data_IF_248279329925
#
_entry.id   IF_248279329925
#
_cell.length_a   1.000
_cell.length_b   1.000
_cell.length_c   1.000
_cell.angle_alpha   90.00
_cell.angle_beta   90.00
_cell.angle_gamma   90.00
#
_symmetry.space_group_name_H-M   'P 1'
#
loop_
_entity.id
_entity.type
_entity.pdbx_description
1 polymer ?
#
# COMPACT_ATOMS: atom_id res chain seq x y z
N UNK A 1 -25.30 -0.39 -29.03
CA UNK A 1 -25.12 -1.57 -30.04
C UNK A 1 -24.24 -1.48 -30.29
N UNK A 2 -22.32 -1.78 -30.28
CA UNK A 2 -21.77 -1.93 -31.00
C UNK A 2 -21.31 -2.88 -31.34
N UNK A 3 -20.97 -3.16 -33.38
CA UNK A 3 -20.63 -4.42 -33.49
C UNK A 3 -19.39 -4.49 -33.59
N UNK A 4 -18.89 -6.31 -33.21
CA UNK A 4 -17.98 -6.87 -33.87
C UNK A 4 -17.42 -6.60 -34.97
N UNK A 5 -16.26 -6.03 -35.49
CA UNK A 5 -15.44 -5.71 -36.66
C UNK A 5 -14.06 -4.56 -36.72
N UNK A 6 -14.08 -4.20 -36.54
CA UNK A 6 -13.12 -2.75 -36.36
C UNK A 6 -11.59 -2.69 -36.04
N UNK A 7 -10.95 -3.98 -37.06
CA UNK A 7 -9.20 -4.29 -37.18
C UNK A 7 -8.99 -3.04 -37.21
N UNK A 8 -8.70 -1.45 -36.47
CA UNK A 8 -7.46 -0.94 -37.62
C UNK A 8 -5.99 -1.17 -37.82
N UNK A 9 -6.09 -1.64 -39.05
CA UNK A 9 -4.44 -2.51 -39.15
C UNK A 9 -3.52 -1.12 -39.27
N UNK A 10 -2.83 -1.19 -38.51
CA UNK A 10 -1.75 -0.34 -38.32
C UNK A 10 -0.28 -0.36 -39.03
N UNK A 11 -0.30 0.89 -40.18
CA UNK A 11 0.67 0.63 -40.90
C UNK A 11 2.25 0.84 -40.38
N UNK A 12 3.17 -0.22 -40.28
CA UNK A 12 4.80 0.30 -39.58
C UNK A 12 5.06 1.46 -40.57
N UNK A 13 5.25 2.61 -39.53
CA UNK A 13 6.32 3.86 -40.29
C UNK A 13 5.76 5.47 -39.55
N UNK A 14 4.33 5.95 -39.20
CA UNK A 14 3.38 6.38 -38.51
C UNK A 14 3.55 6.63 -37.03
N UNK A 15 4.36 7.95 -36.78
CA UNK A 15 4.29 8.49 -35.12
C UNK A 15 2.97 8.37 -34.83
N UNK A 16 2.81 7.82 -33.43
CA UNK A 16 2.02 7.62 -32.98
C UNK A 16 0.88 9.41 -32.34
N UNK A 17 0.02 9.56 -33.28
CA UNK A 17 -0.67 11.07 -32.67
C UNK A 17 -1.17 10.98 -31.24
N UNK A 18 -0.82 11.51 -30.05
CA UNK A 18 -1.23 11.40 -28.92
C UNK A 18 -2.56 11.24 -28.88
N UNK A 19 -3.18 10.40 -27.98
CA UNK A 19 -4.43 10.17 -27.67
C UNK A 19 -4.32 10.35 -26.35
N UNK A 20 -4.22 12.07 -26.02
CA UNK A 20 -4.31 11.68 -24.07
C UNK A 20 -5.86 12.25 -23.44
N UNK A 21 -6.06 10.64 -22.98
CA UNK A 21 -7.31 10.66 -22.48
C UNK A 21 -7.74 9.18 -21.81
N UNK A 22 -6.84 7.91 -22.56
CA UNK A 22 -7.27 6.88 -21.93
C UNK A 22 -5.68 5.89 -21.93
N UNK A 23 -4.84 6.61 -20.38
CA UNK A 23 -3.56 5.52 -20.01
C UNK A 23 -4.02 4.28 -19.99
N UNK A 24 -4.29 3.59 -20.92
CA UNK A 24 -3.82 2.18 -21.14
C UNK A 24 -2.92 2.11 -22.22
N UNK A 25 -1.77 2.70 -22.23
CA UNK A 25 -0.52 2.60 -23.01
C UNK A 25 -0.39 1.08 -23.02
N UNK A 26 -0.69 -0.25 -23.62
CA UNK A 26 -0.38 -1.50 -23.71
C UNK A 26 0.88 -0.99 -24.97
N UNK A 27 1.90 -0.87 -24.36
CA UNK A 27 3.41 -0.67 -25.32
C UNK A 27 3.75 -2.01 -25.21
N UNK A 28 3.72 -2.76 -25.59
CA UNK A 28 4.25 -4.06 -26.23
C UNK A 28 5.45 -3.81 -27.06
N UNK A 29 6.54 -3.51 -26.23
CA UNK A 29 7.90 -3.39 -26.86
C UNK A 29 8.84 -4.33 -25.65
N UNK A 30 8.81 -5.89 -25.64
CA UNK A 30 9.61 -6.13 -26.79
C UNK A 30 11.06 -5.74 -27.33
N UNK A 31 11.60 -5.00 -26.08
CA UNK A 31 13.35 -5.20 -25.94
C UNK A 31 13.66 -6.09 -24.79
N UNK A 32 13.90 -7.06 -26.19
CA UNK A 32 15.40 -7.81 -25.90
C UNK A 32 15.60 -8.45 -24.10
N UNK A 33 14.68 -9.54 -23.90
CA UNK A 33 15.88 -10.51 -23.63
C UNK A 33 15.35 -11.89 -24.43
N UNK A 34 16.19 -11.86 -25.30
CA UNK A 34 16.39 -13.19 -25.76
C UNK A 34 17.91 -13.86 -24.78
N UNK A 35 17.03 -14.63 -24.47
CA UNK A 35 17.81 -15.82 -23.31
C UNK A 35 17.87 -16.92 -23.69
N UNK A 36 18.73 -17.54 -24.78
CA UNK A 36 18.57 -19.03 -25.99
C UNK A 36 18.73 -20.06 -24.53
N UNK A 37 18.23 -20.06 -23.26
CA UNK A 37 18.30 -21.51 -22.84
C UNK A 37 17.07 -21.94 -21.79
N UNK A 38 16.76 -23.33 -22.71
CA UNK A 38 16.34 -24.53 -22.19
C UNK A 38 14.69 -24.45 -21.45
N UNK A 39 13.78 -24.44 -22.69
CA UNK A 39 12.43 -23.59 -22.08
C UNK A 39 11.66 -24.31 -21.94
N UNK A 40 11.74 -25.45 -20.92
CA UNK A 40 11.10 -26.50 -19.60
C UNK A 40 11.62 -26.30 -18.44
N UNK A 41 13.04 -26.43 -18.21
CA UNK A 41 13.75 -26.14 -17.41
C UNK A 41 13.45 -24.73 -16.86
N UNK A 42 13.36 -23.93 -17.31
CA UNK A 42 13.72 -22.20 -16.70
C UNK A 42 12.28 -21.78 -16.14
N UNK A 43 11.29 -22.49 -17.14
CA UNK A 43 9.60 -21.81 -16.54
C UNK A 43 9.22 -22.43 -14.99
N UNK A 44 9.80 -24.15 -15.21
CA UNK A 44 9.92 -24.91 -14.15
C UNK A 44 10.52 -24.16 -12.34
N UNK A 45 11.91 -23.78 -13.01
CA UNK A 45 12.56 -23.20 -11.88
C UNK A 45 11.76 -21.44 -11.67
N UNK A 46 11.53 -21.07 -12.51
CA UNK A 46 10.84 -19.93 -11.93
C UNK A 46 9.24 -20.30 -11.27
N UNK A 47 8.73 -21.21 -11.53
CA UNK A 47 7.57 -21.12 -10.68
C UNK A 47 7.61 -21.48 -9.47
N UNK A 48 8.96 -22.42 -9.40
CA UNK A 48 8.98 -22.93 -7.75
C UNK A 48 9.67 -21.82 -7.26
N UNK A 49 10.45 -20.43 -8.20
CA UNK A 49 10.77 -19.71 -7.03
C UNK A 49 9.82 -18.45 -7.14
N UNK A 50 8.51 -18.30 -7.50
CA UNK A 50 7.42 -17.67 -7.49
C UNK A 50 6.82 -18.23 -6.25
N UNK A 51 6.69 -19.51 -6.35
CA UNK A 51 5.79 -20.37 -5.03
C UNK A 51 6.96 -20.15 -3.53
N UNK A 52 7.99 -20.27 -3.67
CA UNK A 52 9.30 -20.59 -2.28
C UNK A 52 8.91 -18.73 -2.04
N UNK A 53 8.83 -17.84 -2.98
CA UNK A 53 8.90 -16.06 -2.24
C UNK A 53 7.45 -16.25 -1.40
N UNK A 54 6.32 -17.00 -2.46
CA UNK A 54 5.25 -16.55 -1.83
C UNK A 54 4.83 -16.90 -0.80
N UNK A 55 5.61 -17.86 -0.48
CA UNK A 55 5.32 -18.60 0.64
C UNK A 55 5.84 -18.15 1.97
N UNK A 56 7.14 -17.38 1.91
CA UNK A 56 7.85 -16.83 2.94
C UNK A 56 7.30 -15.31 2.51
N UNK A 57 6.42 -15.27 1.80
CA UNK A 57 5.86 -13.31 2.03
C UNK A 57 4.64 -14.09 3.03
N UNK A 58 3.50 -15.00 3.29
CA UNK A 58 2.92 -15.68 3.43
C UNK A 58 3.35 -15.74 5.09
N UNK A 59 3.92 -16.29 5.61
CA UNK A 59 4.86 -17.12 6.66
C UNK A 59 4.89 -15.31 7.08
N UNK A 60 6.04 -14.49 6.52
CA UNK A 60 6.30 -13.30 7.11
C UNK A 60 4.64 -12.43 7.90
N UNK A 61 4.12 -12.52 6.68
CA UNK A 61 3.17 -11.68 7.12
C UNK A 61 2.64 -12.42 8.04
N UNK A 62 1.80 -13.93 8.25
CA UNK A 62 1.31 -14.76 9.41
C UNK A 62 1.77 -14.15 10.73
N UNK A 63 3.29 -14.46 10.96
CA UNK A 63 3.85 -14.40 11.79
C UNK A 63 4.17 -12.92 12.07
N UNK A 64 4.23 -11.86 11.21
CA UNK A 64 4.14 -10.39 11.95
C UNK A 64 2.71 -9.99 12.13
N UNK A 65 1.64 -10.66 11.29
CA UNK A 65 0.04 -10.33 12.35
C UNK A 65 -0.09 -10.84 13.29
N UNK A 66 0.53 -12.12 13.62
CA UNK A 66 0.35 -12.43 14.66
C UNK A 66 0.51 -11.66 16.08
N UNK A 67 2.14 -11.32 16.06
CA UNK A 67 3.02 -10.09 17.42
C UNK A 67 2.19 -9.32 16.98
N UNK A 68 1.70 -8.00 15.73
CA UNK A 68 0.80 -6.92 15.78
C UNK A 68 -0.81 -7.23 16.78
N UNK A 69 -1.29 -8.12 16.42
CA UNK A 69 -2.74 -8.73 16.98
C UNK A 69 -2.83 -8.66 18.53
N UNK A 70 -1.15 -9.57 18.77
CA UNK A 70 -1.09 -10.21 20.22
C UNK A 70 -0.75 -8.72 20.99
N UNK A 71 -0.08 -7.92 20.52
CA UNK A 71 0.30 -6.68 21.15
C UNK A 71 -1.21 -5.91 21.39
N UNK A 72 -2.06 -5.73 20.18
CA UNK A 72 -3.04 -4.73 20.15
C UNK A 72 -4.71 -5.70 21.30
N UNK A 73 -4.34 -6.71 21.38
CA UNK A 73 -5.11 -7.43 22.30
C UNK A 73 -5.21 -7.27 23.50
N UNK A 74 -3.69 -6.89 24.03
CA UNK A 74 -2.84 -6.69 25.43
C UNK A 74 -2.86 -4.94 25.49
N UNK A 75 -2.46 -4.54 24.95
CA UNK A 75 -3.08 -2.53 24.68
C UNK A 75 -3.97 -2.07 24.69
N UNK A 76 -5.42 -2.75 23.94
CA UNK A 76 -6.12 -2.24 23.31
C UNK A 76 -5.94 -1.42 21.73
N UNK A 77 -6.67 -1.53 20.99
CA UNK A 77 -6.21 -0.68 19.61
C UNK A 77 -5.88 0.47 19.79
N UNK A 78 -4.56 1.22 19.18
CA UNK A 78 -3.91 2.61 19.59
C UNK A 78 -4.69 3.30 18.39
N UNK A 79 -4.30 4.79 19.64
CA UNK A 79 -5.28 6.05 19.05
C UNK A 79 -4.09 7.45 18.94
N UNK A 80 -4.39 8.34 18.42
CA UNK A 80 -3.83 9.31 18.69
C UNK A 80 -3.12 9.84 19.86
N UNK A 81 -3.96 9.40 21.08
CA UNK A 81 -3.38 9.70 22.36
C UNK A 81 -1.99 9.20 23.12
N UNK A 82 -1.44 7.53 22.22
CA UNK A 82 -0.59 6.92 22.52
C UNK A 82 0.50 7.46 21.24
N UNK A 83 0.74 8.66 20.60
CA UNK A 83 1.44 9.38 20.37
C UNK A 83 2.00 10.09 21.13
N UNK A 84 1.46 10.85 22.43
CA UNK A 84 2.28 11.22 23.53
C UNK A 84 3.04 10.30 24.73
N UNK A 85 4.19 11.20 24.35
CA UNK A 85 4.96 10.90 25.86
C UNK A 85 5.64 11.90 26.70
N UNK A 86 5.30 11.06 27.91
CA UNK A 86 5.68 12.20 28.91
C UNK A 86 7.40 12.78 29.21
N UNK A 87 7.21 13.54 29.72
CA UNK A 87 8.21 14.69 30.01
C UNK A 87 9.06 14.31 28.72
N UNK A 88 8.38 14.62 27.57
CA UNK A 88 9.27 14.77 25.96
C UNK A 88 8.58 16.33 25.51
N UNK A 89 9.55 17.33 25.04
CA UNK A 89 9.01 18.10 24.53
C UNK A 89 8.12 18.05 23.42
N UNK A 90 7.23 18.87 22.93
CA UNK A 90 6.14 18.37 21.44
C UNK A 90 6.40 18.53 20.58
N UNK A 91 7.79 19.29 20.34
CA UNK A 91 9.07 19.23 18.99
C UNK A 91 9.38 18.19 18.69
N UNK A 92 10.26 17.58 19.67
CA UNK A 92 10.72 15.98 19.46
C UNK A 92 9.84 14.95 19.45
N UNK A 93 8.79 14.93 20.15
CA UNK A 93 7.05 14.14 19.71
C UNK A 93 6.69 13.85 18.23
N UNK A 94 6.59 15.11 17.59
CA UNK A 94 6.32 15.73 16.63
C UNK A 94 7.58 15.25 15.10
N UNK A 95 8.59 15.32 15.52
CA UNK A 95 9.83 14.79 15.14
C UNK A 95 9.92 13.55 14.67
N UNK A 96 9.38 12.83 15.94
CA UNK A 96 9.76 11.27 15.79
C UNK A 96 8.34 10.34 15.49
N UNK A 97 7.27 11.41 15.10
CA UNK A 97 6.08 10.84 14.91
C UNK A 97 6.30 10.74 13.63
N UNK A 98 6.86 11.84 12.66
CA UNK A 98 7.14 12.42 11.04
C UNK A 98 8.33 11.43 10.91
N UNK A 99 9.06 11.34 11.63
CA UNK A 99 10.40 9.99 11.46
C UNK A 99 10.02 8.96 11.05
N UNK A 100 9.10 8.23 12.22
CA UNK A 100 8.35 6.87 11.48
C UNK A 100 7.85 7.18 10.67
N UNK A 101 7.16 8.25 10.61
CA UNK A 101 5.88 7.91 9.16
C UNK A 101 6.93 8.01 7.93
N UNK A 102 7.66 9.01 7.67
CA UNK A 102 8.46 9.24 6.62
C UNK A 102 9.53 7.85 6.32
N UNK A 103 10.04 6.99 7.76
CA UNK A 103 10.95 6.20 7.22
C UNK A 103 9.80 4.93 6.81
N UNK A 104 9.15 4.43 7.51
CA UNK A 104 8.08 3.58 7.36
C UNK A 104 7.45 3.42 5.65
N UNK A 105 6.96 4.50 5.36
CA UNK A 105 6.41 4.93 3.98
C UNK A 105 7.59 4.65 3.00
N UNK A 106 8.82 4.86 3.08
CA UNK A 106 9.90 4.70 1.79
C UNK A 106 9.69 3.54 2.15
N UNK A 107 10.12 2.18 3.09
CA UNK A 107 10.17 0.91 3.31
C UNK A 107 9.01 0.78 2.13
N UNK A 108 7.63 0.91 2.86
CA UNK A 108 6.28 0.40 2.18
C UNK A 108 6.51 0.42 0.97
N UNK A 109 7.39 1.64 0.87
CA UNK A 109 7.19 1.63 -1.34
C UNK A 109 8.11 0.93 -1.67
N UNK A 110 9.81 0.96 -1.44
CA UNK A 110 10.04 -0.05 -1.74
C UNK A 110 9.95 -1.70 -1.77
N UNK A 111 8.94 -2.30 -0.53
CA UNK A 111 8.02 -3.26 -0.88
C UNK A 111 7.36 -3.34 -2.37
N UNK A 112 6.42 -2.61 -2.77
CA UNK A 112 5.97 -2.32 -3.96
C UNK A 112 6.98 -2.63 -4.99
N UNK A 113 8.00 -1.66 -5.20
CA UNK A 113 9.44 -1.69 -5.80
C UNK A 113 9.67 -2.70 -6.57
N UNK A 114 10.20 -3.63 -5.24
CA UNK A 114 10.77 -4.90 -5.80
C UNK A 114 9.91 -5.65 -5.99
N UNK A 115 8.88 -5.71 -5.22
CA UNK A 115 7.74 -7.07 -5.42
C UNK A 115 6.98 -6.85 -6.69
N UNK A 116 6.53 -5.52 -7.42
CA UNK A 116 6.16 -4.72 -8.50
C UNK A 116 6.95 -4.87 -9.55
N UNK A 117 8.35 -5.08 -9.38
CA UNK A 117 9.10 -4.68 -10.20
C UNK A 117 8.56 -3.26 -11.04
N UNK A 118 8.15 -2.47 -9.99
CA UNK A 118 8.02 -0.78 -10.49
C UNK A 118 9.16 -0.11 -10.25
N UNK A 119 9.96 0.90 -11.25
CA UNK A 119 10.93 1.72 -11.54
C UNK A 119 10.88 2.89 -11.42
N UNK A 120 9.44 3.42 -11.06
CA UNK A 120 9.39 4.39 -10.97
C UNK A 120 8.21 4.87 -9.70
N UNK A 121 9.12 5.90 -8.69
CA UNK A 121 8.32 6.63 -7.46
C UNK A 121 8.41 7.67 -7.51
N UNK A 122 7.06 8.29 -7.58
CA UNK A 122 6.39 9.63 -7.22
C UNK A 122 6.02 9.80 -5.62
N UNK A 123 6.63 10.89 -5.44
CA UNK A 123 6.01 11.20 -4.08
C UNK A 123 5.46 12.64 -3.56
N UNK A 124 5.70 12.71 -2.24
CA UNK A 124 4.98 14.27 -1.55
C UNK A 124 5.49 14.00 -0.45
N UNK A 125 6.58 15.13 -0.13
CA UNK A 125 7.38 14.95 1.59
C UNK A 125 6.50 15.45 2.32
N UNK A 126 5.54 16.37 1.92
CA UNK A 126 4.78 17.19 2.43
C UNK A 126 3.45 16.10 3.12
N UNK A 127 2.90 15.24 2.37
CA UNK A 127 1.94 14.00 2.93
C UNK A 127 2.56 12.86 3.67
N UNK A 128 4.01 12.52 3.56
CA UNK A 128 4.47 11.92 3.81
C UNK A 128 4.32 9.96 2.87
N UNK A 129 3.75 10.38 2.08
CA UNK A 129 3.17 9.40 0.83
C UNK A 129 4.01 9.11 -0.49
N UNK A 130 4.81 8.18 -0.45
CA UNK A 130 5.54 7.86 -2.03
C UNK A 130 4.92 7.12 -2.36
N UNK A 131 4.70 6.78 -3.87
CA UNK A 131 3.74 5.64 -4.63
C UNK A 131 4.37 5.43 -6.09
N UNK A 132 4.25 4.35 -6.18
CA UNK A 132 4.74 3.49 -7.93
C UNK A 132 3.20 3.01 -8.61
N UNK A 133 3.75 2.86 -9.80
CA UNK A 133 2.48 2.54 -10.69
C UNK A 133 2.93 0.89 -10.70
N UNK A 134 1.49 0.55 -10.39
CA UNK A 134 1.21 -1.09 -10.29
C UNK A 134 0.28 -1.58 -11.72
N UNK A 135 -0.32 -1.00 -12.56
CA UNK A 135 -1.12 -1.01 -13.38
C UNK A 135 -0.34 -1.98 -14.82
N UNK A 136 0.89 -2.28 -14.33
CA UNK A 136 1.61 -3.37 -15.47
C UNK A 136 1.64 -4.71 -14.78
N UNK A 137 0.86 -4.86 -13.49
CA UNK A 137 1.30 -5.89 -12.92
C UNK A 137 -0.40 -6.86 -13.36
N UNK A 138 -1.18 -6.55 -13.67
CA UNK A 138 -2.24 -6.78 -14.13
C UNK A 138 -1.91 -7.37 -15.67
N UNK A 139 -1.13 -8.35 -15.96
CA UNK A 139 -0.75 -9.26 -17.02
C UNK A 139 0.42 -10.22 -16.16
N UNK A 140 0.72 -10.20 -14.94
CA UNK A 140 0.87 -11.17 -13.93
C UNK A 140 0.28 -12.10 -13.74
N UNK A 141 0.77 -13.52 -13.49
CA UNK A 141 -0.37 -14.37 -12.44
C UNK A 141 -0.89 -14.01 -11.36
N UNK A 142 -1.77 -14.45 -10.92
CA UNK A 142 -2.79 -14.14 -8.94
C UNK A 142 -1.44 -14.00 -8.27
N UNK A 143 -0.72 -14.97 -8.05
CA UNK A 143 0.25 -15.01 -6.89
C UNK A 143 1.13 -13.57 -6.75
N UNK A 144 1.30 -13.53 -7.82
CA UNK A 144 2.65 -12.18 -8.19
C UNK A 144 1.72 -11.20 -7.69
N UNK A 145 0.84 -10.55 -8.29
CA UNK A 145 0.00 -9.73 -8.45
C UNK A 145 -0.34 -9.34 -6.90
N UNK A 146 -0.77 -10.68 -6.25
CA UNK A 146 -1.19 -10.42 -4.66
C UNK A 146 0.31 -10.18 -3.78
N UNK A 147 1.42 -10.37 -4.04
CA UNK A 147 2.41 -10.25 -3.69
C UNK A 147 2.90 -8.75 -4.09
N UNK A 148 2.96 -8.42 -5.12
CA UNK A 148 3.04 -6.65 -5.63
C UNK A 148 2.23 -6.15 -4.63
N UNK A 149 0.92 -6.03 -4.68
CA UNK A 149 0.09 -5.27 -4.03
C UNK A 149 0.03 -5.25 -2.69
N UNK A 150 0.46 -6.49 -1.71
CA UNK A 150 0.02 -6.85 -0.24
C UNK A 150 1.34 -6.63 0.21
N UNK A 151 3.06 -6.03 -0.97
CA UNK A 151 3.79 -5.83 -0.32
C UNK A 151 4.13 -4.67 0.78
N UNK A 152 3.81 -3.57 0.42
CA UNK A 152 3.89 -2.06 1.26
C UNK A 152 3.02 -3.23 2.38
N UNK A 153 1.25 -3.47 2.95
CA UNK A 153 1.41 -3.98 3.69
C UNK A 153 1.89 -5.17 4.66
N UNK A 154 2.60 -5.89 4.31
CA UNK A 154 3.09 -6.88 4.67
C UNK A 154 4.71 -6.26 4.94
N UNK A 155 5.32 -5.23 4.56
CA UNK A 155 6.32 -4.11 5.03
C UNK A 155 5.76 -3.70 6.41
N UNK A 156 5.00 -3.09 6.04
CA UNK A 156 4.20 -2.30 7.53
C UNK A 156 4.06 -3.28 8.83
N UNK A 157 3.33 -4.18 8.81
CA UNK A 157 2.84 -4.88 9.53
C UNK A 157 3.96 -5.61 9.97
N UNK A 158 5.48 -5.94 9.35
CA UNK A 158 6.78 -6.94 9.59
C UNK A 158 7.11 -5.31 10.60
N UNK A 159 7.45 -4.08 10.49
CA UNK A 159 7.72 -2.67 10.60
C UNK A 159 7.29 -2.90 12.03
N UNK A 160 6.38 -2.75 12.55
CA UNK A 160 5.26 -2.70 13.82
C UNK A 160 6.11 -4.17 14.32
N UNK A 161 5.83 -5.08 14.25
CA UNK A 161 6.05 -6.13 14.93
C UNK A 161 7.39 -6.45 15.34
N UNK A 162 8.63 -5.80 14.47
CA UNK A 162 9.77 -5.60 14.79
C UNK A 162 9.88 -4.86 15.75
N UNK A 163 9.44 -3.73 15.87
CA UNK A 163 9.41 -2.35 17.02
C UNK A 163 8.83 -3.34 18.56
N UNK A 164 7.56 -4.14 18.45
CA UNK A 164 7.13 -4.64 19.37
C UNK A 164 8.33 -5.68 19.66
N UNK A 165 8.85 -6.27 19.25
CA UNK A 165 9.76 -7.49 19.50
C UNK A 165 11.07 -6.76 20.03
N UNK A 166 11.29 -6.00 19.43
CA UNK A 166 13.26 -5.15 19.93
C UNK A 166 12.85 -4.18 21.12
N UNK A 167 11.94 -3.21 21.36
CA UNK A 167 11.86 -2.61 22.02
C UNK A 167 10.79 -2.97 23.66
N UNK A 168 11.18 -2.51 25.15
CA UNK A 168 10.67 -2.98 26.07
C UNK A 168 9.07 -2.70 25.96
N UNK A 169 7.67 -3.69 26.08
CA UNK A 169 6.73 -3.32 26.06
C UNK A 169 6.09 -1.82 27.24
N UNK A 170 6.89 -1.91 28.08
CA UNK A 170 6.55 -0.53 28.93
C UNK A 170 6.94 0.76 28.28
N UNK A 171 7.68 0.76 27.10
CA UNK A 171 8.61 1.86 26.02
C UNK A 171 6.84 2.70 25.78
N UNK A 172 7.19 4.04 26.37
CA UNK A 172 5.87 5.21 25.81
C UNK A 172 6.67 5.50 23.96
N UNK A 173 7.67 5.38 23.59
CA UNK A 173 8.37 5.49 22.40
C UNK A 173 7.70 4.08 21.44
N UNK A 174 7.71 3.33 21.66
CA UNK A 174 7.50 1.93 21.12
C UNK A 174 5.29 2.04 21.15
N UNK A 175 4.92 2.30 21.88
CA UNK A 175 3.59 2.63 21.80
C UNK A 175 3.41 3.92 20.88
N UNK A 176 4.10 4.59 20.92
CA UNK A 176 4.20 5.91 19.87
C UNK A 176 4.17 5.74 18.44
N UNK A 177 5.27 4.94 18.15
CA UNK A 177 5.67 4.11 17.19
C UNK A 177 4.43 3.09 16.31
N UNK A 178 4.06 2.17 17.49
CA UNK A 178 3.13 1.41 16.89
C UNK A 178 1.78 2.35 16.47
N UNK A 179 1.54 3.08 17.12
CA UNK A 179 0.10 3.93 17.04
C UNK A 179 0.68 4.58 15.47
N UNK A 180 2.20 4.97 15.42
CA UNK A 180 1.90 5.82 14.34
C UNK A 180 2.11 4.83 13.01
N UNK A 181 2.60 3.79 12.93
CA UNK A 181 2.29 2.52 12.04
C UNK A 181 1.14 1.94 11.56
N UNK A 182 0.11 2.18 13.19
CA UNK A 182 -0.94 1.29 12.66
C UNK A 182 -1.60 2.72 12.39
N UNK A 183 -2.15 3.77 12.91
CA UNK A 183 -2.31 5.42 11.52
C UNK A 183 -2.22 4.89 10.47
N UNK A 184 -1.11 4.57 9.68
CA UNK A 184 -0.62 4.47 8.50
C UNK A 184 -1.16 3.23 7.55
N UNK A 185 -1.61 2.47 8.57
CA UNK A 185 -1.97 1.00 7.77
C UNK A 185 -3.02 1.48 7.47
N UNK A 186 -4.41 1.74 8.40
CA UNK A 186 -5.61 2.71 8.75
C UNK A 186 -5.90 3.40 7.48
N UNK A 187 -5.28 4.55 7.39
CA UNK A 187 -4.83 5.19 6.52
C UNK A 187 -4.60 5.18 5.17
N UNK A 188 -3.85 4.01 4.64
CA UNK A 188 -3.61 3.18 3.36
C UNK A 188 -5.48 2.02 3.06
N UNK A 189 -6.09 1.88 3.79
CA UNK A 189 -7.53 1.37 3.66
C UNK A 189 -8.72 2.40 2.77
N UNK A 190 -8.04 3.71 2.50
CA UNK A 190 -9.09 4.81 2.78
C UNK A 190 -9.57 4.33 1.15
N UNK A 191 -10.68 4.86 0.78
CA UNK A 191 -11.46 4.45 -0.20
C UNK A 191 -11.56 6.12 -1.09
N UNK A 192 -11.16 7.38 -0.08
CA UNK A 192 -11.20 8.81 -1.60
C UNK A 192 -10.46 8.84 -1.97
N UNK A 193 -9.07 8.69 -1.85
CA UNK A 193 -7.99 8.56 -2.36
C UNK A 193 -7.41 7.55 -3.01
N UNK A 194 -6.53 7.42 -3.87
CA UNK A 194 -5.98 6.76 -4.24
C UNK A 194 -4.75 5.86 -3.88
N UNK A 195 -5.21 5.00 -2.65
CA UNK A 195 -4.65 4.48 -1.62
C UNK A 195 -4.66 3.05 -1.97
N UNK A 196 -3.81 2.34 -1.09
CA UNK A 196 -3.51 0.55 -1.80
C UNK A 196 -5.40 -0.40 -1.70
N UNK A 197 -5.95 -0.18 -0.84
CA UNK A 197 -7.23 -0.42 -0.55
C UNK A 197 -7.76 -0.43 -2.14
N UNK A 198 -7.75 0.64 -3.25
CA UNK A 198 -8.14 0.39 -4.34
C UNK A 198 -7.93 -0.37 -4.97
N UNK A 199 -5.94 -0.36 -5.03
CA UNK A 199 -5.42 -2.04 -5.95
C UNK A 199 -5.83 -3.22 -4.97
N UNK A 200 -6.19 -3.45 -3.87
CA UNK A 200 -6.94 -4.43 -3.07
C UNK A 200 -7.88 -5.19 -3.53
N UNK A 201 -8.82 -3.75 -3.98
CA UNK A 201 -10.63 -3.97 -4.50
C UNK A 201 -10.12 -4.82 -5.65
N UNK A 202 -9.48 -4.25 -6.66
CA UNK A 202 -9.53 -4.21 -8.00
C UNK A 202 -8.58 -5.61 -7.96
N UNK A 203 -7.90 -6.00 -7.38
CA UNK A 203 -7.31 -7.31 -7.19
C UNK A 203 -8.50 -8.57 -6.35
N UNK A 204 -9.46 -8.21 -5.65
CA UNK A 204 -10.18 -9.14 -4.86
C UNK A 204 -11.49 -9.10 -5.96
N UNK A 205 -11.96 -8.61 -6.93
CA UNK A 205 -12.79 -8.59 -8.05
C UNK A 205 -12.00 -8.87 -9.61
N UNK A 206 -10.95 -9.00 -9.49
CA UNK A 206 -9.82 -9.31 -10.44
C UNK A 206 -9.93 -8.20 -11.86
N UNK A 207 -10.44 -7.06 -11.48
CA UNK A 207 -10.59 -5.96 -12.20
C UNK A 207 -9.88 -4.80 -12.37
N UNK A 208 -9.08 -4.53 -13.47
CA UNK A 208 -8.59 -3.27 -12.69
C UNK A 208 -9.07 -1.88 -13.39
N UNK A 209 -10.44 -1.82 -13.77
CA UNK A 209 -11.25 -0.88 -13.95
C UNK A 209 -12.03 -0.63 -13.11
N UNK A 210 -12.23 -1.70 -11.78
CA UNK A 210 -13.13 -1.61 -11.18
C UNK A 210 -13.44 -0.39 -10.54
N UNK A 211 -12.52 0.65 -10.25
CA UNK A 211 -12.92 2.00 -9.67
C UNK A 211 -13.58 3.15 -10.36
N UNK A 212 -12.95 2.76 -11.89
CA UNK A 212 -13.49 3.85 -12.59
C UNK A 212 -14.77 3.35 -13.18
N UNK A 213 -15.47 2.10 -13.10
CA UNK A 213 -16.42 1.70 -13.39
C UNK A 213 -17.71 2.54 -11.92
N UNK A 214 -16.94 2.03 -10.47
CA UNK A 214 -17.59 2.48 -9.90
C UNK A 214 -18.03 3.93 -9.24
N UNK A 215 -16.95 4.81 -9.31
CA UNK A 215 -16.64 6.10 -9.57
C UNK A 215 -17.97 6.98 -10.47
N UNK A 216 -17.53 6.72 -11.65
CA UNK A 216 -18.65 6.67 -12.69
C UNK A 216 -20.06 5.98 -12.72
N UNK A 217 -20.54 5.39 -11.71
CA UNK A 217 -21.86 4.40 -11.59
C UNK A 217 -22.60 5.14 -10.63
N UNK A 218 -23.62 4.27 -10.74
CA UNK A 218 -24.29 4.62 -9.43
C UNK A 218 -23.73 4.51 -8.19
N UNK A 219 -23.02 3.54 -7.88
CA UNK A 219 -22.03 3.52 -6.16
C UNK A 219 -21.32 4.74 -6.55
N UNK A 220 -21.12 5.66 -7.05
CA UNK A 220 -19.67 6.46 -6.38
C UNK A 220 -20.12 7.59 -5.37
N UNK A 221 -21.45 8.19 -5.45
CA UNK A 221 -21.74 8.79 -4.64
C UNK A 221 -21.68 7.97 -2.94
N UNK A 222 -21.80 6.86 -2.68
CA UNK A 222 -22.28 6.25 -1.67
C UNK A 222 -20.61 5.66 -1.42
N UNK A 223 -20.03 5.02 -2.17
CA UNK A 223 -18.40 5.36 -1.77
C UNK A 223 -17.75 6.45 -1.45
N UNK A 224 -17.65 7.33 -1.85
CA UNK A 224 -17.58 8.72 -1.79
C UNK A 224 -18.03 9.23 -0.31
N UNK A 225 -18.68 9.22 -0.12
CA UNK A 225 -19.67 9.52 1.01
C UNK A 225 -18.97 8.76 2.75
N UNK A 226 -18.74 7.29 2.29
CA UNK A 226 -18.28 6.55 3.08
C UNK A 226 -16.66 6.74 3.21
N UNK A 227 -15.99 7.03 2.17
CA UNK A 227 -14.64 7.39 2.71
C UNK A 227 -14.86 8.69 3.09
N UNK A 228 -15.67 9.25 2.99
CA UNK A 228 -15.19 11.08 3.58
C UNK A 228 -15.75 10.73 5.18
N UNK A 229 -16.26 9.83 5.27
CA UNK A 229 -17.04 9.33 6.72
C UNK A 229 -15.63 9.14 7.81
N UNK A 230 -14.71 8.03 6.80
CA UNK A 230 -13.84 7.31 7.20
C UNK A 230 -12.96 8.13 7.12
N UNK A 231 -12.12 9.39 6.25
CA UNK A 231 -11.75 10.35 6.54
C UNK A 231 -11.64 11.31 7.50
N UNK A 232 -13.03 11.67 8.38
CA UNK A 232 -13.28 11.82 9.62
C UNK A 232 -13.14 10.99 10.78
N UNK A 233 -13.38 9.64 10.79
CA UNK A 233 -12.85 8.88 11.80
C UNK A 233 -11.47 9.29 12.03
N UNK A 234 -11.09 8.80 10.83
CA UNK A 234 -9.21 9.21 11.11
C UNK A 234 -8.56 10.54 11.87
N UNK A 235 -9.31 11.72 11.17
CA UNK A 235 -8.74 12.72 11.80
C UNK A 235 -8.91 12.99 12.76
N UNK A 236 -10.29 12.78 13.74
CA UNK A 236 -10.91 12.74 15.00
C UNK A 236 -10.20 11.73 15.90
N UNK A 237 -9.91 9.92 15.81
CA UNK A 237 -9.02 8.71 16.21
C UNK A 237 -7.48 9.43 16.61
N UNK A 238 -6.92 9.84 15.75
CA UNK A 238 -5.20 10.63 15.40
C UNK A 238 -5.25 11.66 15.75
N UNK A 239 -5.16 12.79 15.03
CA UNK A 239 -4.99 14.30 15.15
C UNK A 239 -5.22 14.93 16.45
N UNK A 240 -6.81 15.01 16.58
CA UNK A 240 -7.62 15.65 17.45
C UNK A 240 -7.38 14.86 18.67
N UNK A 241 -7.18 13.22 19.08
CA UNK A 241 -7.02 12.68 20.89
C UNK A 241 -6.05 13.05 20.74
N UNK A 242 -4.97 12.92 19.91
CA UNK A 242 -3.29 13.95 20.26
C UNK A 242 -3.48 15.06 20.62
N UNK A 243 -4.41 16.19 20.32
CA UNK A 243 -4.39 17.55 20.96
C UNK A 243 -5.07 17.48 22.13
N UNK A 244 -5.97 16.52 22.05
CA UNK A 244 -6.81 16.14 23.59
C UNK A 244 -5.37 16.18 24.56
N UNK A 245 -4.85 15.06 24.39
CA UNK A 245 -3.89 14.57 25.33
C UNK A 245 -2.85 15.77 26.02
N UNK A 246 -2.78 16.34 24.73
CA UNK A 246 -1.12 17.44 25.07
C UNK A 246 -2.12 18.57 26.02
N UNK A 247 -3.46 19.01 26.03
CA UNK A 247 -4.16 19.80 26.90
C UNK A 247 -4.26 19.49 27.86
N UNK A 248 -3.91 18.25 28.19
CA UNK A 248 -4.49 17.32 29.82
C UNK A 248 -5.65 17.25 29.72
N UNK A 249 -6.65 16.79 28.48
CA UNK A 249 -8.67 16.88 28.37
C UNK A 249 -8.32 15.40 28.75
N UNK A 250 -7.66 14.33 28.40
CA UNK A 250 -7.55 13.10 28.57
C UNK A 250 -6.29 12.45 29.47
N UNK A 251 -6.39 12.79 30.31
CA UNK A 251 -5.88 11.36 31.29
C UNK A 251 -6.53 10.41 32.05
#
# INVERSE_FOLDING_TARGET
>A
MLRSGDILEVRPGESPRVLRGVGMVITGNLLGCVHPYGKSGSEACRRIVERVVASVLGILLVCSLGVLVSYLIVHSFTFGFEWFIDDVPIFYQIIFVAFIAIVTSILHELGHIIFGKSFGVSGSVLWSTFRTNLNHIWVWSIPARFAAICSGLIIDVSCAAFLIVILPDSSQWLSSAVSTIIFRIVWEFNLTRKTDLRWYLCLLFDNPLLMINIEKGKYGLLVRSLGIAYDIALVILWPVLFVLSLIGVMI
#
